data_IF_226844314097
#
_entry.id   IF_226844314097
#
_cell.length_a   1.000
_cell.length_b   1.000
_cell.length_c   1.000
_cell.angle_alpha   90.00
_cell.angle_beta   90.00
_cell.angle_gamma   90.00
#
_symmetry.space_group_name_H-M   'P 1'
#
loop_
_entity.id
_entity.type
_entity.pdbx_description
1 polymer ?
#
# COMPACT_ATOMS: atom_id res chain seq x y z
N UNK A 1 6.38 -0.35 20.74
CA UNK A 1 7.19 0.41 20.20
C UNK A 1 7.18 -0.72 18.96
N UNK A 2 7.24 -1.22 17.78
CA UNK A 2 7.81 -2.28 16.75
C UNK A 2 9.02 -2.55 16.72
N UNK A 3 10.05 -2.35 16.79
CA UNK A 3 11.63 -2.03 16.86
C UNK A 3 12.02 -1.38 14.92
N UNK A 4 11.06 -0.78 14.76
CA UNK A 4 11.29 -0.16 13.84
C UNK A 4 11.34 1.22 13.69
N UNK A 5 12.48 2.22 12.89
CA UNK A 5 12.46 3.58 12.58
C UNK A 5 11.54 3.38 11.42
N UNK A 6 11.46 4.94 11.04
CA UNK A 6 10.26 5.08 10.05
C UNK A 6 10.38 6.32 9.65
N UNK A 7 10.28 6.88 8.61
CA UNK A 7 10.24 8.04 7.48
C UNK A 7 8.75 8.00 6.50
N UNK A 8 8.23 8.99 6.92
CA UNK A 8 7.12 9.08 6.17
C UNK A 8 7.25 10.47 4.81
N UNK A 9 6.69 9.85 3.63
CA UNK A 9 6.58 10.99 2.68
C UNK A 9 5.60 10.92 2.05
N UNK A 10 4.91 12.61 1.49
CA UNK A 10 3.74 12.78 1.21
C UNK A 10 3.85 12.61 -0.41
N UNK A 11 2.99 12.40 -0.96
CA UNK A 11 2.72 12.15 -2.32
C UNK A 11 1.89 12.80 -3.27
N UNK A 12 1.11 13.51 -3.69
CA UNK A 12 0.21 14.29 -3.40
C UNK A 12 -0.58 14.09 -2.38
N UNK A 13 -1.68 13.48 -2.77
CA UNK A 13 -2.75 13.22 -1.23
C UNK A 13 -2.40 12.00 0.00
N UNK A 14 -1.41 11.09 -1.11
CA UNK A 14 -1.42 9.79 -0.55
C UNK A 14 0.31 9.90 -0.11
N UNK A 15 1.13 8.39 0.90
CA UNK A 15 2.12 8.85 1.56
C UNK A 15 2.96 7.57 1.13
N UNK A 16 4.46 7.52 0.89
CA UNK A 16 5.15 6.33 1.17
C UNK A 16 5.89 6.51 2.34
N UNK A 17 5.43 5.35 3.23
CA UNK A 17 6.02 5.26 4.63
C UNK A 17 6.93 4.27 4.26
N UNK A 18 8.47 4.59 4.79
CA UNK A 18 10.05 3.59 4.44
C UNK A 18 10.06 3.62 5.86
N UNK A 19 9.80 1.89 5.98
CA UNK A 19 10.06 1.70 7.50
C UNK A 19 11.67 0.35 7.62
N UNK A 20 12.25 0.53 8.47
CA UNK A 20 13.44 -0.52 8.63
C UNK A 20 13.62 -0.79 10.17
N UNK A 21 14.09 -2.20 10.06
CA UNK A 21 13.93 -2.83 11.66
C UNK A 21 15.03 -2.18 12.13
N UNK A 22 15.08 -1.98 13.39
CA UNK A 22 16.33 -1.78 14.03
C UNK A 22 17.01 -2.14 15.46
N UNK A 23 15.60 -3.25 15.50
CA UNK A 23 16.07 -4.15 16.41
C UNK A 23 15.87 -5.72 15.72
N UNK A 24 16.58 -6.80 16.39
CA UNK A 24 16.08 -7.93 15.82
C UNK A 24 15.13 -8.95 16.18
N UNK A 25 15.06 -9.92 15.17
CA UNK A 25 13.91 -10.53 15.55
C UNK A 25 12.12 -9.78 15.32
N UNK A 26 12.26 -8.30 14.91
CA UNK A 26 11.01 -8.20 14.46
C UNK A 26 10.05 -8.29 13.40
N UNK A 27 8.99 -7.93 13.41
CA UNK A 27 7.64 -8.82 12.61
C UNK A 27 8.43 -8.42 10.91
N UNK A 28 8.95 -6.93 11.03
CA UNK A 28 9.77 -6.41 9.76
C UNK A 28 10.81 -7.13 8.93
N UNK A 29 11.82 -7.41 10.35
CA UNK A 29 12.47 -8.26 9.72
C UNK A 29 12.90 -9.47 9.25
N UNK A 30 11.77 -10.39 9.75
CA UNK A 30 11.12 -11.53 9.37
C UNK A 30 10.20 -11.54 8.27
N UNK A 31 9.97 -10.30 7.89
CA UNK A 31 9.05 -10.35 6.33
C UNK A 31 10.24 -9.81 5.54
N UNK A 32 11.43 -8.93 5.53
CA UNK A 32 12.19 -8.81 4.88
C UNK A 32 12.78 -10.21 4.66
N UNK A 33 13.50 -10.94 5.44
CA UNK A 33 14.02 -12.72 5.15
C UNK A 33 13.26 -13.49 4.39
N UNK A 34 11.95 -13.55 4.77
CA UNK A 34 11.03 -14.20 3.90
C UNK A 34 10.59 -13.91 2.51
N UNK A 35 11.12 -12.40 2.03
CA UNK A 35 10.30 -11.77 0.94
C UNK A 35 12.10 -12.17 0.28
N UNK A 36 13.22 -11.79 0.74
CA UNK A 36 14.47 -12.57 -0.13
C UNK A 36 15.32 -11.02 -0.14
N UNK A 37 14.71 -9.78 1.46
CA UNK A 37 15.18 -8.55 0.82
C UNK A 37 14.35 -7.61 0.90
N UNK A 38 14.37 -6.41 0.30
CA UNK A 38 13.43 -5.01 0.51
C UNK A 38 12.19 -5.54 -0.17
N UNK A 39 11.01 -4.65 0.01
CA UNK A 39 9.43 -4.71 -0.60
C UNK A 39 8.53 -3.99 -0.05
N UNK A 40 7.29 -3.99 -0.77
CA UNK A 40 6.50 -3.36 -0.29
C UNK A 40 5.97 -3.93 0.95
N UNK A 41 5.22 -3.28 2.48
CA UNK A 41 4.89 -4.35 3.45
C UNK A 41 3.31 -4.38 3.56
N UNK A 42 2.97 -2.80 3.40
CA UNK A 42 1.21 -2.81 3.95
C UNK A 42 0.62 -2.13 2.95
N UNK A 43 -0.76 -2.24 2.61
CA UNK A 43 -1.96 -1.25 2.20
C UNK A 43 -2.74 -0.29 3.37
N UNK A 44 -2.37 0.49 3.45
CA UNK A 44 -3.19 1.58 4.72
C UNK A 44 -4.51 2.63 3.67
N UNK A 45 -5.22 2.54 3.60
CA UNK A 45 -6.78 3.23 4.08
C UNK A 45 -7.32 4.18 4.69
N UNK A 46 -7.71 4.71 4.63
CA UNK A 46 -8.68 5.82 5.11
C UNK A 46 -10.47 5.58 4.86
N UNK A 47 -10.97 4.62 5.84
CA UNK A 47 -12.47 4.31 5.87
C UNK A 47 -13.28 5.88 5.97
N UNK A 48 -14.66 5.84 5.05
CA UNK A 48 -15.28 7.17 4.95
C UNK A 48 -15.94 7.27 6.57
N UNK A 49 -16.12 6.02 7.63
CA UNK A 49 -16.83 6.76 8.58
C UNK A 49 -16.56 5.58 9.22
N UNK A 50 -16.86 5.26 10.96
CA UNK A 50 -16.61 4.35 11.91
C UNK A 50 -17.20 3.26 11.46
N UNK A 51 -18.38 3.45 10.71
CA UNK A 51 -19.34 2.07 10.47
C UNK A 51 -18.50 1.69 9.01
N UNK A 52 -17.90 2.32 8.16
CA UNK A 52 -17.38 1.20 6.87
C UNK A 52 -16.10 0.74 7.92
N UNK A 53 -15.12 1.57 8.77
CA UNK A 53 -14.36 0.83 8.97
C UNK A 53 -14.91 -0.39 10.27
N UNK A 54 -15.57 -0.81 10.77
CA UNK A 54 -16.08 -1.42 11.51
C UNK A 54 -16.66 -2.60 10.52
N UNK A 55 -17.02 -2.51 9.46
CA UNK A 55 -17.92 -3.07 8.48
C UNK A 55 -16.43 -4.17 7.75
N UNK A 56 -15.75 -3.46 7.48
CA UNK A 56 -14.44 -4.24 6.73
C UNK A 56 -13.79 -5.19 8.00
N UNK A 57 -13.65 -4.39 9.24
CA UNK A 57 -13.02 -5.50 10.19
C UNK A 57 -13.71 -6.48 10.36
N UNK A 58 -15.51 -6.59 10.17
CA UNK A 58 -16.33 -7.74 10.86
C UNK A 58 -16.29 -8.58 9.49
N UNK A 59 -16.40 -8.36 8.39
CA UNK A 59 -16.05 -9.20 7.15
C UNK A 59 -14.91 -9.83 6.98
N UNK A 60 -13.78 -9.48 7.25
CA UNK A 60 -12.22 -10.09 7.73
C UNK A 60 -12.41 -10.71 9.26
N UNK A 61 -13.33 -10.41 10.12
CA UNK A 61 -13.39 -11.85 10.97
C UNK A 61 -14.19 -12.98 10.17
N UNK A 62 -15.13 -12.93 9.64
CA UNK A 62 -15.85 -13.87 8.98
C UNK A 62 -15.64 -14.43 7.83
N UNK A 63 -14.43 -13.50 7.14
CA UNK A 63 -13.68 -14.44 6.18
C UNK A 63 -12.69 -15.01 6.54
N UNK A 64 -12.44 -15.43 8.24
CA UNK A 64 -11.35 -16.09 8.97
C UNK A 64 -9.94 -15.53 8.83
N UNK A 65 -9.81 -13.98 8.96
CA UNK A 65 -8.33 -13.12 8.78
C UNK A 65 -8.87 -12.40 10.25
N UNK A 66 -7.31 -12.90 10.58
CA UNK A 66 -7.55 -12.21 12.02
C UNK A 66 -7.12 -10.73 11.64
N UNK A 67 -6.98 -10.15 13.25
CA UNK A 67 -6.79 -8.63 13.34
C UNK A 67 -5.06 -8.67 13.98
N UNK A 68 -4.38 -8.23 13.82
CA UNK A 68 -2.75 -8.30 13.68
C UNK A 68 -2.63 -6.97 14.85
N UNK A 69 -3.34 -5.77 15.24
CA UNK A 69 -3.28 -4.68 15.51
C UNK A 69 -4.57 -4.14 15.25
N UNK A 70 -5.39 -3.47 16.91
CA UNK A 70 -5.91 -2.09 16.77
C UNK A 70 -5.74 -1.71 17.72
N UNK A 71 -6.11 -0.22 17.15
CA UNK A 71 -6.13 1.13 18.27
C UNK A 71 -7.50 1.52 18.43
N UNK A 72 -8.38 1.76 19.57
CA UNK A 72 -9.88 2.21 19.40
C UNK A 72 -9.73 4.07 20.22
N UNK A 73 -9.69 4.70 19.62
CA UNK A 73 -9.52 6.38 19.94
C UNK A 73 -11.07 7.40 20.17
N UNK A 74 -11.14 8.38 20.78
CA UNK A 74 -12.33 8.94 20.74
C UNK A 74 -12.54 9.46 19.46
N UNK A 75 -11.41 10.03 18.54
CA UNK A 75 -11.70 10.81 17.15
C UNK A 75 -10.61 9.83 16.28
N UNK A 76 -10.10 9.09 16.46
CA UNK A 76 -9.82 8.22 15.41
C UNK A 76 -9.19 6.60 16.09
N UNK A 77 -9.68 5.94 14.62
CA UNK A 77 -9.24 4.44 15.34
C UNK A 77 -8.46 3.58 13.89
N UNK A 78 -7.49 2.90 14.35
CA UNK A 78 -6.95 1.71 12.79
C UNK A 78 -6.96 0.32 13.29
N UNK A 79 -7.12 0.02 12.24
CA UNK A 79 -6.94 -1.73 12.24
C UNK A 79 -6.46 -2.48 10.77
N UNK A 80 -5.64 -3.04 11.55
CA UNK A 80 -4.51 -3.91 10.97
C UNK A 80 -4.91 -4.97 10.55
N UNK A 81 -5.33 -5.53 9.50
CA UNK A 81 -5.57 -7.15 9.29
C UNK A 81 -4.04 -7.66 8.41
N UNK A 82 -4.36 -9.16 9.45
CA UNK A 82 -2.83 -10.12 9.57
C UNK A 82 -2.60 -10.48 7.95
N UNK A 83 -1.45 -10.32 7.36
CA UNK A 83 -0.58 -9.83 5.84
C UNK A 83 -0.73 -11.68 5.10
N UNK A 84 -0.76 -12.73 6.38
CA UNK A 84 -0.70 -13.91 5.76
C UNK A 84 -2.09 -14.69 5.65
N UNK A 85 -2.83 -13.97 6.43
CA UNK A 85 -4.95 -14.38 6.55
C UNK A 85 -5.26 -13.38 4.67
N UNK A 86 -4.68 -11.96 4.88
CA UNK A 86 -4.71 -11.39 3.37
C UNK A 86 -4.32 -11.98 2.22
N UNK A 87 -2.94 -13.12 2.52
CA UNK A 87 -2.42 -13.74 1.38
C UNK A 87 -1.14 -12.78 0.98
N UNK A 88 -1.35 -11.49 0.56
CA UNK A 88 -0.64 -10.61 -0.10
C UNK A 88 0.53 -9.50 0.59
N UNK A 89 -0.77 -8.94 1.48
CA UNK A 89 -0.17 -7.95 2.47
C UNK A 89 -1.26 -7.59 3.45
N UNK A 90 -0.34 -6.65 4.24
CA UNK A 90 -1.33 -6.31 5.50
C UNK A 90 -2.65 -5.36 4.26
N UNK A 91 -3.58 -4.86 5.05
CA UNK A 91 -4.64 -4.04 4.82
C UNK A 91 -5.06 -3.50 6.02
N UNK A 92 -4.74 -2.16 6.15
CA UNK A 92 -4.84 -1.62 7.29
C UNK A 92 -6.18 -0.63 7.08
N UNK A 93 -7.13 -0.48 7.91
CA UNK A 93 -8.10 0.49 7.67
C UNK A 93 -8.67 1.58 8.89
N UNK A 94 -8.15 2.79 8.75
CA UNK A 94 -8.27 4.01 9.74
C UNK A 94 -9.41 4.19 9.53
N UNK A 95 -9.70 5.24 11.00
CA UNK A 95 -10.95 6.04 10.45
C UNK A 95 -10.77 7.15 11.45
N UNK A 96 -11.31 8.56 10.97
CA UNK A 96 -10.92 9.72 12.23
C UNK A 96 -12.05 10.44 12.19
N UNK A 97 -12.37 11.04 12.73
CA UNK A 97 -14.19 12.01 12.94
C UNK A 97 -13.56 13.31 12.29
N UNK A 98 -12.55 13.71 11.69
CA UNK A 98 -12.40 14.86 11.16
C UNK A 98 -13.36 14.70 9.12
N UNK A 99 -12.66 13.09 8.68
CA UNK A 99 -13.02 12.53 7.83
C UNK A 99 -12.71 13.35 6.50
N UNK A 100 -11.34 14.09 6.64
CA UNK A 100 -10.83 14.62 5.42
C UNK A 100 -9.94 13.68 4.81
N UNK A 101 -10.08 13.31 3.45
CA UNK A 101 -8.98 12.82 2.39
C UNK A 101 -8.24 13.58 1.98
N UNK A 102 -8.37 14.67 2.21
CA UNK A 102 -6.94 15.84 1.42
C UNK A 102 -6.14 16.19 2.35
N UNK A 103 -6.41 16.61 3.65
CA UNK A 103 -5.46 17.49 4.80
C UNK A 103 -5.25 16.75 5.99
N UNK A 104 -6.14 16.28 6.81
CA UNK A 104 -6.32 15.35 8.23
C UNK A 104 -5.49 13.86 8.24
N UNK A 105 -4.40 13.37 8.14
CA UNK A 105 -4.08 12.29 8.41
C UNK A 105 -3.48 11.79 10.14
N UNK A 106 -4.04 11.56 10.49
CA UNK A 106 -3.25 10.88 12.08
C UNK A 106 -2.08 10.25 11.85
N UNK A 107 -1.77 9.40 11.26
CA UNK A 107 -0.38 8.88 11.43
C UNK A 107 0.63 9.94 11.04
N UNK A 108 0.47 10.72 10.26
CA UNK A 108 0.86 11.66 9.84
C UNK A 108 1.16 12.89 10.99
N UNK A 109 0.66 12.91 11.63
CA UNK A 109 0.38 14.01 12.88
C UNK A 109 -0.65 14.90 12.66
N UNK A 110 -1.44 14.63 11.76
CA UNK A 110 -3.09 15.44 11.84
C UNK A 110 -2.86 15.84 10.01
N UNK A 111 -2.43 17.35 10.75
CA UNK A 111 -2.16 18.49 9.46
C UNK A 111 -0.92 18.76 9.51
N UNK A 112 -0.82 20.02 8.20
CA UNK A 112 0.80 20.68 8.20
C UNK A 112 1.63 19.61 7.53
N UNK A 113 1.27 18.25 7.29
CA UNK A 113 2.08 17.52 5.50
C UNK A 113 2.02 18.15 4.66
N UNK A 114 1.04 18.93 4.30
CA UNK A 114 0.57 19.40 3.26
C UNK A 114 1.67 20.37 2.73
N UNK A 115 1.98 21.38 3.34
CA UNK A 115 3.19 22.25 3.10
C UNK A 115 4.78 21.38 2.81
N UNK A 116 4.77 20.01 2.96
CA UNK A 116 5.60 19.30 2.19
C UNK A 116 5.63 18.51 1.16
N UNK A 117 4.42 18.51 0.49
CA UNK A 117 4.00 18.19 -0.85
C UNK A 117 4.43 18.72 -1.64
N UNK A 118 5.33 18.40 -2.78
CA UNK A 118 6.13 18.80 -4.11
C UNK A 118 5.69 17.69 -5.11
N UNK A 119 5.11 18.52 -6.21
CA UNK A 119 4.44 17.43 -6.78
C UNK A 119 5.60 18.16 -8.69
N UNK A 120 6.49 18.53 -8.38
CA UNK A 120 7.42 18.94 -9.93
C UNK A 120 8.04 17.90 -10.58
N UNK A 121 7.66 16.24 -10.12
CA UNK A 121 8.23 15.03 -10.56
C UNK A 121 7.52 13.95 -10.24
N UNK A 122 7.01 14.02 -8.65
CA UNK A 122 5.39 12.99 -8.84
C UNK A 122 4.40 13.47 -8.99
N UNK A 123 3.28 12.89 -9.19
CA UNK A 123 1.99 13.61 -8.79
C UNK A 123 1.35 12.78 -7.86
N UNK A 124 0.88 11.52 -8.01
CA UNK A 124 0.14 10.90 -6.95
C UNK A 124 0.52 9.25 -6.97
N UNK A 125 -0.06 8.56 -5.77
CA UNK A 125 -0.63 6.89 -6.41
C UNK A 125 -1.63 6.79 -7.20
N UNK A 126 -1.68 6.36 -8.19
CA UNK A 126 -2.59 5.42 -8.98
C UNK A 126 -2.74 4.48 -8.69
N UNK A 127 -2.18 3.42 -8.06
CA UNK A 127 -2.23 2.00 -7.79
C UNK A 127 -1.37 1.49 -7.19
N UNK A 128 -1.83 -0.11 -6.66
CA UNK A 128 -0.68 -0.79 -5.78
C UNK A 128 -0.89 -2.20 -6.48
N UNK A 129 0.31 -3.23 -7.09
CA UNK A 129 0.02 -4.36 -7.41
C UNK A 129 0.50 -5.47 -6.49
N UNK A 130 -0.41 -6.39 -6.01
CA UNK A 130 -0.36 -7.28 -4.98
C UNK A 130 -0.26 -8.54 -5.73
N UNK A 131 0.90 -9.34 -5.46
CA UNK A 131 1.33 -10.47 -6.03
C UNK A 131 0.80 -11.66 -5.27
N UNK A 132 0.91 -13.11 -5.90
CA UNK A 132 0.83 -14.28 -5.31
C UNK A 132 0.91 -15.31 -6.18
N UNK A 133 0.58 -16.95 -5.68
CA UNK A 133 0.63 -18.05 -6.71
C UNK A 133 -1.18 -17.91 -7.15
N UNK A 134 -2.19 -17.68 -6.40
CA UNK A 134 -3.48 -17.54 -7.22
C UNK A 134 -3.98 -16.12 -7.18
N UNK A 135 -3.93 -15.66 -8.15
CA UNK A 135 -4.44 -13.91 -7.98
C UNK A 135 -6.10 -14.39 -7.64
N UNK A 136 -6.76 -15.21 -8.16
CA UNK A 136 -8.07 -14.84 -8.24
C UNK A 136 -8.62 -14.98 -6.84
N UNK A 137 -8.15 -15.75 -6.25
CA UNK A 137 -7.94 -16.13 -4.66
C UNK A 137 -7.36 -14.83 -3.50
N UNK A 138 -6.90 -14.11 -4.02
CA UNK A 138 -5.94 -12.57 -3.67
C UNK A 138 -7.79 -11.77 -3.47
N UNK A 139 -7.71 -11.69 -4.95
CA UNK A 139 -8.89 -10.39 -5.16
C UNK A 139 -10.15 -10.92 -4.67
N UNK A 140 -10.60 -12.36 -4.88
CA UNK A 140 -12.06 -12.81 -4.18
C UNK A 140 -11.77 -12.33 -2.89
N UNK A 141 -11.03 -12.63 -1.90
CA UNK A 141 -10.77 -12.56 -0.44
C UNK A 141 -11.06 -11.04 0.03
N UNK A 142 -10.06 -10.12 -0.90
CA UNK A 142 -9.62 -8.86 -0.44
C UNK A 142 -11.31 -8.03 -0.79
N UNK A 143 -11.64 -8.37 -2.21
CA UNK A 143 -13.20 -7.65 -2.39
C UNK A 143 -14.10 -8.69 -1.37
N UNK A 144 -14.11 -9.51 -1.05
CA UNK A 144 -14.82 -9.80 0.49
C UNK A 144 -14.75 -9.42 1.29
N UNK A 145 -13.65 -8.43 2.18
CA UNK A 145 -13.14 -8.00 2.89
C UNK A 145 -13.66 -6.56 2.88
N UNK A 146 -12.82 -5.82 1.97
CA UNK A 146 -13.48 -4.37 1.64
C UNK A 146 -14.75 -4.27 1.12
N UNK A 147 -15.67 -5.51 0.77
CA UNK A 147 -17.01 -5.11 0.37
C UNK A 147 -16.71 -4.25 -1.33
N UNK A 148 -16.02 -4.59 -1.88
CA UNK A 148 -15.81 -4.15 -3.29
C UNK A 148 -15.80 -5.27 -4.49
N UNK A 149 -16.18 -4.34 -5.60
CA UNK A 149 -16.05 -5.25 -6.52
C UNK A 149 -14.40 -5.78 -7.59
N UNK A 150 -14.55 -6.91 -7.40
CA UNK A 150 -13.69 -7.22 -8.45
C UNK A 150 -13.89 -7.41 -9.84
N UNK A 151 -13.13 -6.38 -10.55
CA UNK A 151 -13.16 -6.41 -11.84
C UNK A 151 -12.28 -7.38 -13.01
N UNK A 152 -12.61 -7.69 -13.79
CA UNK A 152 -11.64 -8.43 -15.13
C UNK A 152 -11.40 -8.05 -16.17
N UNK A 153 -10.37 -7.18 -16.61
CA UNK A 153 -9.83 -7.44 -17.81
C UNK A 153 -8.77 -8.39 -18.26
N UNK A 154 -8.85 -9.41 -19.35
CA UNK A 154 -8.11 -10.22 -19.64
C UNK A 154 -7.46 -11.09 -18.51
N UNK A 155 -6.84 -10.61 -18.14
CA UNK A 155 -5.90 -11.75 -17.21
C UNK A 155 -5.85 -11.23 -15.98
N UNK A 156 -5.90 -9.68 -16.09
CA UNK A 156 -5.91 -9.05 -14.88
C UNK A 156 -7.10 -9.11 -13.93
N UNK A 157 -6.89 -9.12 -13.04
CA UNK A 157 -7.97 -8.83 -11.88
C UNK A 157 -7.97 -7.49 -10.94
N UNK A 158 -8.98 -6.71 -10.82
CA UNK A 158 -8.64 -5.27 -9.93
C UNK A 158 -9.59 -5.00 -9.24
N UNK A 159 -9.53 -4.04 -8.20
CA UNK A 159 -10.75 -3.58 -7.32
C UNK A 159 -10.00 -2.07 -7.08
N UNK A 160 -11.36 -1.50 -7.25
CA UNK A 160 -11.23 -0.05 -7.93
C UNK A 160 -11.51 0.98 -5.79
N UNK A 161 -10.68 1.56 -5.54
CA UNK A 161 -10.66 2.59 -4.13
C UNK A 161 -10.74 3.46 -4.89
N UNK A 162 -10.90 4.99 -4.04
CA UNK A 162 -12.10 5.82 -4.22
C UNK A 162 -10.85 6.77 -5.25
N UNK A 163 -9.60 6.75 -5.23
CA UNK A 163 -8.27 7.43 -6.02
C UNK A 163 -7.26 6.87 -6.54
N UNK A 164 -7.09 4.84 -6.16
CA UNK A 164 -6.21 4.27 -6.64
C UNK A 164 -7.08 2.78 -6.88
N UNK A 165 -6.17 2.01 -7.57
CA UNK A 165 -6.30 0.79 -7.97
C UNK A 165 -5.76 -0.05 -7.43
N UNK A 166 -6.23 -1.50 -6.86
CA UNK A 166 -5.06 -2.40 -6.44
C UNK A 166 -5.49 -3.38 -7.76
N UNK A 167 -4.37 -3.72 -7.84
CA UNK A 167 -3.83 -4.71 -9.28
C UNK A 167 -3.58 -6.41 -8.13
N UNK A 168 -4.28 -7.38 -8.85
CA UNK A 168 -3.81 -8.51 -8.31
C UNK A 168 -3.38 -9.59 -9.08
N UNK A 169 -1.97 -9.94 -9.41
CA UNK A 169 -1.33 -10.51 -10.48
C UNK A 169 -0.41 -12.00 -9.68
N UNK A 170 -0.04 -12.71 -10.47
CA UNK A 170 0.68 -13.79 -10.50
C UNK A 170 1.95 -13.48 -10.21
N UNK A 171 2.74 -14.04 -8.80
CA UNK A 171 3.81 -13.69 -8.49
C UNK A 171 5.00 -14.38 -9.23
N UNK A 172 5.93 -13.66 -9.79
CA UNK A 172 6.59 -14.44 -10.90
C UNK A 172 8.17 -13.89 -10.59
N UNK A 173 8.29 -13.29 -9.79
CA UNK A 173 9.81 -12.84 -9.05
C UNK A 173 10.32 -14.07 -8.00
N UNK A 174 9.96 -14.82 -8.03
CA UNK A 174 10.31 -15.90 -6.79
C UNK A 174 10.14 -15.73 -5.28
N UNK A 175 9.37 -14.30 -4.85
CA UNK A 175 9.32 -14.03 -3.37
C UNK A 175 8.46 -14.43 -3.22
N UNK A 176 7.39 -14.91 -3.50
CA UNK A 176 6.25 -15.31 -3.19
C UNK A 176 4.82 -14.37 -2.95
N UNK A 177 4.13 -14.56 -2.35
CA UNK A 177 2.88 -13.35 -2.45
C UNK A 177 3.39 -12.09 -1.20
N UNK A 178 3.33 -10.87 -1.96
CA UNK A 178 3.32 -9.59 -1.53
C UNK A 178 2.98 -8.43 -2.32
N UNK A 179 3.31 -7.45 -1.65
CA UNK A 179 2.80 -5.72 -2.23
C UNK A 179 4.20 -5.93 -3.18
N UNK A 180 3.89 -5.63 -4.83
CA UNK A 180 4.78 -6.36 -5.46
C UNK A 180 5.30 -4.99 -6.30
N UNK A 181 4.35 -4.13 -6.89
CA UNK A 181 4.26 -2.82 -7.46
C UNK A 181 3.62 -1.81 -6.73
N UNK A 182 3.83 -0.73 -7.61
CA UNK A 182 3.33 0.91 -7.43
C UNK A 182 3.34 1.62 -8.69
N UNK A 183 1.70 1.84 -8.74
CA UNK A 183 1.57 2.40 -9.87
C UNK A 183 1.79 4.20 -9.78
N UNK A 184 2.92 4.47 -9.82
CA UNK A 184 2.80 6.55 -9.84
C UNK A 184 2.24 7.13 -10.65
N UNK A 185 1.73 7.96 -10.62
CA UNK A 185 1.58 9.22 -11.66
C UNK A 185 2.36 10.38 -11.51
N UNK A 186 3.55 10.46 -12.44
CA UNK A 186 4.40 11.87 -12.52
C UNK A 186 4.57 13.05 -13.64
N UNK A 187 4.48 13.84 -13.47
CA UNK A 187 4.67 15.06 -13.86
C UNK A 187 5.96 15.39 -14.52
N UNK A 188 7.33 14.66 -13.99
CA UNK A 188 8.43 14.20 -15.04
C UNK A 188 9.09 13.12 -15.14
N UNK A 189 8.39 12.22 -15.86
CA UNK A 189 9.09 11.18 -15.99
C UNK A 189 10.57 10.74 -16.79
N UNK A 190 11.30 12.19 -17.33
CA UNK A 190 12.23 11.89 -17.83
C UNK A 190 13.37 12.52 -16.84
N UNK A 191 13.36 13.04 -15.65
CA UNK A 191 14.02 13.26 -14.38
C UNK A 191 14.34 12.06 -13.64
N UNK A 192 12.91 11.33 -13.65
CA UNK A 192 13.32 9.61 -13.05
C UNK A 192 13.73 8.88 -13.39
N UNK A 193 13.68 8.66 -14.76
CA UNK A 193 14.77 8.04 -15.44
C UNK A 193 15.87 8.07 -15.33
N UNK A 194 15.89 9.73 -15.53
CA UNK A 194 17.59 9.88 -15.59
C UNK A 194 18.58 9.42 -14.50
N UNK A 195 17.61 9.65 -13.18
CA UNK A 195 18.05 9.97 -11.60
C UNK A 195 18.11 8.11 -11.38
N UNK A 196 17.29 6.88 -12.19
CA UNK A 196 17.25 5.78 -11.97
C UNK A 196 18.19 5.10 -13.02
N UNK A 197 18.63 5.44 -14.14
CA UNK A 197 20.14 5.06 -15.04
C UNK A 197 21.12 5.37 -13.79
N UNK A 198 21.27 6.67 -13.33
CA UNK A 198 22.29 6.74 -12.53
C UNK A 198 22.59 5.86 -11.11
N UNK A 199 21.47 5.43 -10.69
CA UNK A 199 21.22 4.76 -9.47
C UNK A 199 21.46 2.84 -9.84
N UNK A 200 21.20 2.94 -11.15
CA UNK A 200 21.31 1.32 -11.75
C UNK A 200 19.50 0.74 -11.18
N UNK A 201 18.72 1.50 -11.09
CA UNK A 201 17.37 0.82 -10.80
C UNK A 201 16.21 0.92 -12.26
N UNK A 202 16.88 1.90 -13.50
CA UNK A 202 16.04 1.68 -14.76
C UNK A 202 15.70 0.33 -15.04
N UNK A 203 14.83 -0.17 -15.43
CA UNK A 203 14.11 -1.45 -16.29
C UNK A 203 13.99 -0.71 -17.58
N UNK A 204 12.78 0.07 -18.08
CA UNK A 204 12.33 0.40 -19.02
C UNK A 204 11.55 1.76 -19.17
N UNK A 205 11.27 2.63 -19.81
CA UNK A 205 10.60 3.96 -19.87
C UNK A 205 9.69 4.21 -18.98
N UNK A 206 8.72 2.64 -18.94
CA UNK A 206 7.61 2.57 -18.09
C UNK A 206 8.07 2.45 -16.22
N UNK A 207 8.44 1.67 -16.41
CA UNK A 207 9.14 1.12 -15.48
C UNK A 207 10.97 1.42 -14.86
N UNK A 208 10.75 1.25 -12.81
CA UNK A 208 11.96 1.66 -12.39
C UNK A 208 11.82 0.52 -11.48
N UNK A 209 13.38 0.10 -10.93
CA UNK A 209 13.26 -1.26 -9.48
C UNK A 209 13.72 -0.18 -8.42
N UNK A 210 13.06 -0.08 -7.59
CA UNK A 210 13.63 0.59 -5.99
C UNK A 210 13.44 -0.24 -4.93
N UNK A 211 14.13 -0.64 -4.47
CA UNK A 211 13.81 -1.40 -2.60
C UNK A 211 13.09 -2.85 -2.91
N UNK A 212 13.33 -3.45 -4.00
CA UNK A 212 12.41 -4.30 -4.45
C UNK A 212 10.82 -4.18 -5.04
N UNK A 213 10.33 -2.82 -5.13
CA UNK A 213 9.31 -2.58 -5.49
C UNK A 213 9.57 -2.16 -7.04
N UNK A 214 8.56 -2.46 -7.91
CA UNK A 214 8.40 -2.20 -9.23
C UNK A 214 7.89 -1.01 -9.16
N UNK A 215 7.92 0.06 -9.81
CA UNK A 215 7.21 1.30 -9.84
C UNK A 215 7.43 1.62 -11.47
N UNK A 216 5.83 1.46 -11.92
CA UNK A 216 5.11 1.53 -12.72
C UNK A 216 5.00 2.96 -13.12
N UNK A 217 5.54 3.66 -13.97
CA UNK A 217 5.54 5.46 -14.23
C UNK A 217 3.81 5.92 -15.42
N UNK A 218 3.20 5.98 -14.85
CA UNK A 218 2.27 7.01 -15.40
C UNK A 218 2.26 8.80 -16.01
N UNK A 219 1.90 8.82 -16.60
CA UNK A 219 1.82 10.41 -17.26
C UNK A 219 0.71 10.79 -16.22
N UNK A 220 0.89 12.00 -15.16
CA UNK A 220 -0.43 12.79 -14.67
C UNK A 220 -1.29 13.31 -15.93
N UNK A 221 -2.73 12.84 -15.99
CA UNK A 221 -3.37 13.74 -16.73
C UNK A 221 -3.41 15.59 -16.47
#
# INVERSE_FOLDING_TARGET
>A
MFGLENMLMPVGRNFLEVVAPVEENTAGGRYLDRRGGDGGYMVICQGGDLETQQAVRQRALDAGVRIAMESERENHNICQLHPRDMIASFLEIDWDSTNDFDGNWNPAGGTGWEDQVTQDVTHDFAGVELQGVDPVEIAELWGKVTDLPVERDGAVLSLELNNATVRFVEATDGRGPGLGGVDLAVNDRAHILAAAKERGCYVSDERVDVCGVRWYLKDAD
#
